data_IF_590593347404
#
_entry.id   IF_590593347404
#
_cell.length_a   1.000
_cell.length_b   1.000
_cell.length_c   1.000
_cell.angle_alpha   90.00
_cell.angle_beta   90.00
_cell.angle_gamma   90.00
#
_symmetry.space_group_name_H-M   'P 1'
#
loop_
_entity.id
_entity.type
_entity.pdbx_description
1 polymer ?
#
# COMPACT_ATOMS: atom_id res chain seq x y z
N UNK A 1 -9.02 4.05 26.54
CA UNK A 1 -9.35 5.37 26.25
C UNK A 1 -9.49 6.16 26.01
N UNK A 2 -9.19 6.61 24.14
CA UNK A 2 -9.38 7.24 23.60
C UNK A 2 -11.03 7.00 23.37
N UNK A 3 -11.38 6.55 22.56
CA UNK A 3 -12.56 6.08 22.20
C UNK A 3 -13.68 5.83 23.16
N UNK A 4 -13.72 4.99 24.32
CA UNK A 4 -14.15 4.49 25.50
C UNK A 4 -15.15 3.47 25.31
N UNK A 5 -14.54 2.83 24.00
CA UNK A 5 -15.18 1.51 23.61
C UNK A 5 -14.33 0.20 23.68
N UNK A 6 -15.52 -0.67 24.08
CA UNK A 6 -14.53 -2.22 24.05
C UNK A 6 -15.41 -3.11 23.19
N UNK A 7 -14.78 -3.89 21.98
CA UNK A 7 -15.27 -4.84 21.38
C UNK A 7 -15.67 -5.74 22.16
N UNK A 8 -16.98 -6.55 21.31
CA UNK A 8 -17.54 -7.62 21.96
C UNK A 8 -16.34 -8.75 21.92
N UNK A 9 -15.51 -8.91 20.93
CA UNK A 9 -15.01 -9.96 20.88
C UNK A 9 -13.31 -9.08 20.75
N UNK A 10 -12.30 -9.61 21.41
CA UNK A 10 -11.06 -9.49 21.23
C UNK A 10 -10.65 -10.67 20.28
N UNK A 11 -10.32 -10.52 18.70
CA UNK A 11 -9.29 -11.38 17.48
C UNK A 11 -7.98 -12.28 17.79
N UNK A 12 -7.71 -13.23 18.25
CA UNK A 12 -5.82 -13.14 17.81
C UNK A 12 -5.30 -12.65 16.87
N UNK A 13 -3.85 -12.25 17.35
CA UNK A 13 -3.44 -11.35 16.41
C UNK A 13 -2.73 -12.16 14.95
N UNK A 14 -2.93 -11.45 14.15
CA UNK A 14 -2.65 -12.18 12.75
C UNK A 14 -1.19 -12.04 12.53
N UNK A 15 -0.88 -13.07 12.20
CA UNK A 15 0.96 -13.14 12.02
C UNK A 15 1.22 -13.69 10.77
N UNK A 16 2.34 -13.38 10.11
CA UNK A 16 2.52 -13.68 8.71
C UNK A 16 4.35 -13.69 8.61
N UNK A 17 5.22 -14.12 7.64
CA UNK A 17 6.40 -14.14 7.68
C UNK A 17 7.19 -13.13 8.08
N UNK A 18 7.96 -13.63 8.85
CA UNK A 18 8.73 -12.70 9.95
C UNK A 18 9.87 -12.15 8.94
N UNK A 19 10.32 -12.48 8.07
CA UNK A 19 11.75 -11.75 7.37
C UNK A 19 11.15 -12.27 5.67
N UNK A 20 11.95 -11.31 5.10
CA UNK A 20 11.65 -11.97 3.17
C UNK A 20 10.17 -11.42 2.93
N UNK A 21 9.73 -10.10 3.69
CA UNK A 21 8.37 -10.08 3.30
C UNK A 21 8.20 -8.60 2.10
N UNK A 22 9.52 -7.90 2.94
CA UNK A 22 9.42 -6.58 2.35
C UNK A 22 9.34 -6.27 0.72
N UNK A 23 8.63 -5.85 0.35
CA UNK A 23 8.25 -5.80 -1.29
C UNK A 23 8.56 -4.25 -1.64
N UNK A 24 8.29 -3.27 -0.63
CA UNK A 24 8.65 -1.76 -1.02
C UNK A 24 9.57 -1.28 0.38
N UNK A 25 10.61 -0.77 -0.47
CA UNK A 25 11.57 -0.06 0.53
C UNK A 25 12.01 1.27 -0.25
N UNK A 26 12.64 2.69 0.48
CA UNK A 26 13.40 3.63 -0.05
C UNK A 26 14.38 3.51 0.32
N UNK A 27 15.63 2.68 0.12
CA UNK A 27 17.14 3.05 0.52
C UNK A 27 18.18 4.31 0.12
N UNK A 28 18.54 5.36 0.92
CA UNK A 28 19.80 6.37 0.89
C UNK A 28 20.66 6.06 0.40
N UNK A 29 21.46 6.90 -0.35
CA UNK A 29 22.40 6.74 -1.00
C UNK A 29 23.20 8.08 -0.64
N UNK A 30 24.66 7.82 -0.07
CA UNK A 30 25.64 8.73 0.30
C UNK A 30 26.80 8.33 0.38
N UNK A 31 27.37 9.16 -0.90
CA UNK A 31 28.86 9.17 -1.19
C UNK A 31 29.76 10.03 0.30
N UNK A 32 30.57 8.79 0.77
CA UNK A 32 31.06 9.96 2.11
C UNK A 32 32.91 9.85 1.73
N UNK A 33 32.87 11.63 1.36
CA UNK A 33 34.22 12.10 0.82
C UNK A 33 35.36 11.68 1.89
N UNK A 34 35.04 10.95 3.09
CA UNK A 34 36.48 10.85 4.01
C UNK A 34 36.79 9.14 4.50
N UNK A 35 35.60 8.57 3.39
CA UNK A 35 35.84 6.93 3.50
C UNK A 35 36.29 6.44 1.97
N UNK A 36 35.86 7.47 1.31
CA UNK A 36 35.84 7.39 -0.46
C UNK A 36 35.22 6.34 -0.69
N UNK A 37 33.87 5.72 -0.13
CA UNK A 37 32.83 5.16 -0.48
C UNK A 37 31.38 5.69 -0.57
N UNK A 38 30.38 5.03 -1.09
CA UNK A 38 29.17 4.94 -1.40
C UNK A 38 28.67 4.08 -0.09
N UNK A 39 27.26 4.58 0.75
CA UNK A 39 26.81 3.83 1.65
C UNK A 39 25.47 3.93 0.82
N UNK A 40 25.08 2.45 1.36
CA UNK A 40 23.44 2.47 0.51
C UNK A 40 22.98 1.96 1.70
N UNK A 41 21.44 2.04 2.15
CA UNK A 41 20.48 1.72 2.89
C UNK A 41 19.63 2.47 3.91
N UNK A 42 18.95 2.16 4.85
CA UNK A 42 17.94 2.80 5.44
C UNK A 42 18.43 4.21 6.08
N UNK A 43 17.74 4.83 6.17
CA UNK A 43 17.84 6.18 7.05
C UNK A 43 17.94 5.60 8.84
N UNK A 44 18.94 6.03 9.51
CA UNK A 44 19.25 5.69 10.97
C UNK A 44 17.73 6.58 11.52
N UNK A 45 17.04 5.80 12.67
CA UNK A 45 15.78 6.42 13.21
C UNK A 45 16.40 7.52 14.04
N UNK A 46 16.10 8.42 14.15
CA UNK A 46 16.07 10.04 14.51
C UNK A 46 17.92 10.60 14.47
N UNK A 47 18.28 10.28 13.13
CA UNK A 47 19.72 10.39 12.08
C UNK A 47 19.14 11.06 10.96
N UNK A 48 20.24 11.78 10.38
CA UNK A 48 20.71 12.01 9.02
C UNK A 48 21.34 10.97 8.72
N UNK A 49 22.33 10.32 8.94
CA UNK A 49 22.73 9.21 8.64
C UNK A 49 22.10 7.89 7.80
N UNK A 50 23.07 7.26 6.83
CA UNK A 50 22.73 6.12 6.31
C UNK A 50 23.43 4.77 6.56
N UNK A 51 22.75 4.05 7.30
CA UNK A 51 22.65 2.70 7.78
C UNK A 51 23.94 1.69 6.61
N UNK A 52 24.87 1.68 6.99
CA UNK A 52 25.76 0.58 6.17
C UNK A 52 25.44 -0.80 5.95
N UNK A 53 24.69 -0.88 5.19
CA UNK A 53 24.19 -2.27 5.25
C UNK A 53 24.24 -3.53 4.04
N UNK A 54 25.03 -4.40 4.40
CA UNK A 54 25.82 -5.43 3.60
C UNK A 54 24.28 -6.44 3.29
N UNK A 55 23.61 -6.69 4.16
CA UNK A 55 22.23 -7.44 4.29
C UNK A 55 21.19 -6.62 4.63
N UNK A 56 19.78 -7.15 4.19
CA UNK A 56 18.49 -7.04 4.71
C UNK A 56 17.42 -8.09 4.87
N UNK A 57 17.76 -8.67 6.29
CA UNK A 57 16.68 -10.35 6.27
C UNK A 57 15.53 -9.76 5.87
N UNK A 58 14.48 -8.52 5.90
CA UNK A 58 13.37 -8.23 6.21
C UNK A 58 12.87 -8.24 4.44
N UNK A 59 14.01 -7.74 3.42
CA UNK A 59 13.53 -7.14 2.51
C UNK A 59 12.91 -8.20 2.07
N UNK A 60 12.68 -8.47 -0.13
CA UNK A 60 12.36 -9.10 -0.66
C UNK A 60 14.14 -9.64 -1.13
N UNK A 61 13.82 -11.03 -1.17
CA UNK A 61 14.95 -11.72 -1.10
C UNK A 61 15.98 -11.75 -2.18
N UNK A 62 15.24 -10.99 -3.68
CA UNK A 62 15.31 -11.05 -5.12
C UNK A 62 16.63 -9.69 -5.18
N UNK A 63 16.16 -8.61 -3.88
CA UNK A 63 16.50 -7.70 -4.00
C UNK A 63 17.88 -7.82 -2.70
N UNK A 64 17.40 -8.41 -1.74
CA UNK A 64 18.46 -8.11 -0.22
C UNK A 64 19.96 -8.96 -0.77
N UNK A 65 19.81 -10.19 -2.08
CA UNK A 65 21.08 -10.63 -2.36
C UNK A 65 22.02 -9.77 -2.98
N UNK A 66 21.50 -9.02 -3.39
CA UNK A 66 22.56 -7.52 -4.40
C UNK A 66 22.52 -6.83 -3.01
N UNK A 67 22.06 -6.24 -2.21
CA UNK A 67 21.76 -5.09 -1.28
C UNK A 67 23.79 -4.90 -1.09
N UNK A 68 23.98 -5.68 -1.03
CA UNK A 68 25.73 -5.12 -0.67
C UNK A 68 26.45 -4.81 -1.71
N UNK A 69 26.55 -5.45 -3.25
CA UNK A 69 26.64 -5.06 -4.43
C UNK A 69 26.25 -3.58 -4.85
N UNK A 70 25.16 -2.85 -4.38
CA UNK A 70 24.96 -1.62 -5.05
C UNK A 70 25.55 -0.55 -4.73
N UNK A 71 26.27 -0.61 -3.26
CA UNK A 71 27.28 0.37 -3.06
C UNK A 71 28.59 0.37 -3.60
N UNK A 72 28.95 -0.67 -4.23
CA UNK A 72 30.05 -1.01 -5.26
C UNK A 72 29.90 -0.44 -6.67
N UNK A 73 28.24 -0.70 -7.50
CA UNK A 73 27.96 -0.64 -8.38
C UNK A 73 27.68 1.15 -8.43
N UNK A 74 26.88 1.66 -7.72
CA UNK A 74 27.18 3.62 -7.36
C UNK A 74 28.43 4.40 -7.48
N UNK A 75 29.56 3.43 -6.75
CA UNK A 75 30.83 3.78 -6.72
C UNK A 75 31.34 3.96 -7.57
N UNK A 76 31.00 3.08 -8.77
CA UNK A 76 32.07 2.89 -9.77
C UNK A 76 31.29 3.92 -11.00
N UNK A 77 29.95 4.75 -10.90
CA UNK A 77 29.73 5.87 -11.50
C UNK A 77 30.12 7.13 -11.49
N UNK A 78 30.07 7.65 -12.48
CA UNK A 78 30.26 9.40 -12.80
C UNK A 78 29.51 9.64 -11.64
N UNK A 79 27.79 9.71 -11.56
CA UNK A 79 26.90 10.51 -11.22
C UNK A 79 26.91 9.48 -9.66
N UNK A 80 28.04 8.74 -8.61
CA UNK A 80 27.74 8.60 -7.75
C UNK A 80 27.94 9.33 -6.62
N UNK A 81 27.58 10.83 -6.61
CA UNK A 81 27.58 12.46 -5.98
C UNK A 81 26.12 12.43 -5.73
N UNK A 82 25.52 12.39 -6.97
CA UNK A 82 24.47 12.89 -7.57
C UNK A 82 23.18 11.73 -7.31
N UNK A 83 23.38 10.09 -7.23
CA UNK A 83 22.06 9.62 -6.81
C UNK A 83 21.68 9.42 -5.10
N UNK A 84 20.80 10.73 -4.42
CA UNK A 84 20.52 10.48 -3.15
C UNK A 84 19.83 9.12 -3.08
N UNK A 85 19.54 8.28 -3.60
CA UNK A 85 17.92 7.32 -3.61
C UNK A 85 17.97 6.48 -4.42
N UNK A 86 17.85 5.01 -4.01
CA UNK A 86 17.09 3.82 -4.58
C UNK A 86 15.88 3.75 -4.11
N UNK A 87 14.36 3.49 -5.13
CA UNK A 87 13.28 2.81 -4.35
C UNK A 87 13.26 1.26 -4.85
N UNK A 88 12.99 0.32 -4.15
CA UNK A 88 12.61 -0.63 -4.49
C UNK A 88 11.31 -1.09 -4.66
N UNK A 89 10.76 -1.77 -5.82
CA UNK A 89 9.43 -2.27 -6.18
C UNK A 89 9.45 -3.19 -6.09
N UNK A 90 8.84 -4.86 -5.75
CA UNK A 90 8.70 -5.74 -6.07
C UNK A 90 7.15 -6.47 -6.11
N UNK A 91 7.17 -6.35 -7.38
CA UNK A 91 5.54 -7.96 -7.47
C UNK A 91 6.04 -9.26 -7.07
N UNK A 92 4.74 -9.90 -7.57
CA UNK A 92 4.88 -11.25 -7.54
C UNK A 92 6.16 -11.83 -8.04
N UNK A 93 6.35 -11.83 -9.75
CA UNK A 93 7.28 -12.26 -10.27
C UNK A 93 8.37 -11.54 -10.82
N UNK A 94 8.09 -9.78 -10.68
CA UNK A 94 9.33 -9.11 -11.07
C UNK A 94 9.82 -8.09 -9.92
N UNK A 95 10.79 -7.47 -10.08
CA UNK A 95 11.36 -6.46 -9.27
C UNK A 95 12.02 -4.84 -9.66
N UNK A 96 11.95 -4.13 -9.59
CA UNK A 96 12.48 -2.85 -9.77
C UNK A 96 13.53 -1.89 -9.41
N UNK A 97 14.45 -1.35 -9.20
CA UNK A 97 15.26 -0.13 -8.53
C UNK A 97 14.90 0.50 -9.33
N UNK A 98 14.21 1.99 -8.67
CA UNK A 98 13.86 3.36 -9.02
C UNK A 98 15.80 3.84 -8.67
N UNK A 99 16.21 4.24 -9.54
CA UNK A 99 17.43 5.40 -9.20
C UNK A 99 17.15 6.44 -9.77
N UNK A 100 16.84 7.18 -8.25
CA UNK A 100 16.92 8.94 -8.47
C UNK A 100 18.27 9.44 -8.54
N UNK A 101 18.21 10.66 -9.52
CA UNK A 101 19.69 11.05 -9.87
C UNK A 101 18.96 12.38 -10.34
N UNK A 102 19.95 13.03 -9.66
CA UNK A 102 19.80 14.90 -9.60
C UNK A 102 20.37 15.46 -10.56
N UNK A 103 21.48 14.79 -11.66
CA UNK A 103 21.96 15.09 -12.64
C UNK A 103 21.87 14.21 -13.81
N UNK A 104 21.78 14.44 -15.27
CA UNK A 104 22.08 13.48 -16.16
C UNK A 104 22.83 12.36 -16.05
N UNK A 105 22.48 11.19 -16.06
CA UNK A 105 23.53 10.22 -15.95
C UNK A 105 24.36 9.81 -17.89
N UNK A 106 25.40 9.98 -17.62
CA UNK A 106 26.58 9.68 -18.34
C UNK A 106 26.14 8.12 -19.34
N UNK A 107 26.35 8.15 -20.70
CA UNK A 107 26.52 6.66 -20.93
C UNK A 107 27.12 5.85 -20.92
N UNK A 108 27.77 5.90 -19.79
CA UNK A 108 28.76 4.87 -19.33
C UNK A 108 27.69 4.72 -18.20
N UNK A 109 27.55 5.64 -17.80
CA UNK A 109 26.69 4.99 -16.35
C UNK A 109 25.78 4.50 -16.34
N UNK A 110 24.73 4.63 -17.94
CA UNK A 110 23.46 4.16 -17.87
C UNK A 110 24.07 2.44 -18.65
N UNK A 111 25.35 2.21 -19.43
CA UNK A 111 25.44 0.80 -19.34
C UNK A 111 25.54 0.18 -18.49
N UNK A 112 26.24 0.62 -17.29
CA UNK A 112 26.93 0.20 -15.54
C UNK A 112 25.91 -0.69 -15.61
N UNK A 113 24.42 0.43 -15.17
CA UNK A 113 23.27 -0.11 -14.84
C UNK A 113 22.59 -1.14 -16.03
N UNK A 114 22.45 -1.09 -16.75
CA UNK A 114 22.22 -2.14 -17.90
C UNK A 114 22.67 -3.13 -17.74
N UNK A 115 24.12 -3.29 -17.59
CA UNK A 115 24.69 -4.31 -16.98
C UNK A 115 24.32 -5.30 -15.72
N UNK A 116 24.10 -4.01 -14.95
CA UNK A 116 23.35 -4.95 -13.51
C UNK A 116 22.37 -5.50 -14.10
N UNK A 117 21.13 -4.72 -14.37
CA UNK A 117 19.95 -5.34 -14.85
C UNK A 117 20.07 -6.43 -15.50
N UNK A 118 20.98 -6.52 -16.47
CA UNK A 118 20.76 -8.37 -17.72
C UNK A 118 21.91 -8.95 -16.33
N UNK A 119 22.52 -8.98 -15.45
CA UNK A 119 22.82 -9.73 -14.94
C UNK A 119 22.33 -10.36 -13.67
N UNK A 120 21.32 -9.62 -13.12
CA UNK A 120 20.01 -9.76 -11.90
C UNK A 120 19.24 -9.92 -12.21
N UNK A 121 18.48 -10.04 -13.63
CA UNK A 121 17.24 -9.84 -13.73
C UNK A 121 16.21 -8.74 -13.34
N UNK A 122 16.80 -7.30 -12.17
CA UNK A 122 16.24 -6.98 -11.90
C UNK A 122 15.73 -5.64 -12.80
N UNK A 123 14.69 -5.09 -12.85
CA UNK A 123 14.39 -3.92 -14.00
C UNK A 123 14.90 -2.71 -13.20
N UNK A 124 15.72 -1.96 -14.05
CA UNK A 124 16.26 -0.58 -13.34
C UNK A 124 15.34 0.73 -14.21
N UNK A 125 14.95 1.45 -13.18
CA UNK A 125 14.30 2.79 -13.73
C UNK A 125 14.98 4.00 -13.50
N UNK A 126 14.84 5.07 -13.73
CA UNK A 126 15.39 5.91 -13.81
C UNK A 126 14.35 7.42 -13.18
N UNK A 127 14.67 8.36 -12.31
CA UNK A 127 13.85 9.38 -11.82
C UNK A 127 14.59 10.88 -12.11
N UNK A 128 14.80 11.19 -13.13
CA UNK A 128 15.52 12.60 -12.96
C UNK A 128 14.99 13.55 -11.80
N UNK A 129 13.46 13.74 -11.76
CA UNK A 129 12.94 14.32 -11.01
C UNK A 129 11.90 14.29 -9.98
N UNK A 130 10.62 14.56 -9.97
CA UNK A 130 9.41 13.67 -9.02
C UNK A 130 9.23 12.28 -9.80
N UNK A 131 8.11 11.69 -8.95
CA UNK A 131 7.49 10.26 -9.28
C UNK A 131 7.05 10.18 -10.88
N UNK A 132 6.30 11.25 -11.51
CA UNK A 132 5.83 11.10 -12.83
C UNK A 132 6.93 11.10 -13.79
N UNK A 133 8.26 11.22 -13.55
CA UNK A 133 9.45 11.28 -14.57
C UNK A 133 9.76 10.07 -14.14
N UNK A 134 9.48 9.13 -13.75
CA UNK A 134 9.94 7.76 -13.79
C UNK A 134 9.60 7.44 -14.98
N UNK A 135 11.01 6.24 -15.16
CA UNK A 135 11.16 5.85 -16.97
C UNK A 135 11.90 4.55 -16.80
N UNK A 136 11.52 3.74 -17.96
CA UNK A 136 12.74 2.26 -17.63
C UNK A 136 13.86 2.87 -18.34
N UNK A 137 15.03 2.19 -17.87
CA UNK A 137 16.55 2.29 -18.81
C UNK A 137 16.43 1.59 -19.94
N UNK A 138 15.57 0.95 -19.48
CA UNK A 138 15.46 0.04 -21.24
C UNK A 138 13.75 0.38 -21.53
N UNK A 139 13.32 -0.38 -22.90
CA UNK A 139 12.75 0.09 -23.51
C UNK A 139 11.60 -1.29 -22.99
N UNK A 140 12.02 -1.70 -22.56
CA UNK A 140 10.58 -3.13 -22.12
C UNK A 140 10.58 -2.75 -21.02
N UNK A 141 8.74 -2.87 -20.62
CA UNK A 141 8.17 -2.55 -19.75
C UNK A 141 8.32 -3.38 -18.37
N UNK A 142 9.32 -3.09 -16.94
CA UNK A 142 8.62 -3.71 -16.09
C UNK A 142 6.82 -3.55 -15.17
N UNK A 143 6.46 -4.77 -15.63
CA UNK A 143 5.08 -4.76 -15.27
C UNK A 143 5.41 -5.24 -13.82
N UNK A 144 4.88 -4.65 -12.73
CA UNK A 144 4.78 -5.12 -11.53
C UNK A 144 3.45 -5.15 -11.01
N UNK A 145 3.02 -6.52 -10.92
CA UNK A 145 2.00 -7.24 -10.45
C UNK A 145 1.97 -8.08 -9.35
N UNK A 146 0.78 -7.95 -8.16
CA UNK A 146 0.54 -8.75 -7.46
C UNK A 146 -0.75 -9.27 -7.25
N UNK A 147 -1.12 -10.55 -6.80
CA UNK A 147 -2.59 -11.20 -6.67
C UNK A 147 -2.55 -11.58 -5.52
N UNK A 148 -4.22 -11.89 -5.92
CA UNK A 148 -4.85 -12.44 -5.29
C UNK A 148 -5.61 -13.80 -5.79
N UNK A 149 -4.12 -15.07 -5.83
CA UNK A 149 -4.67 -16.57 -6.33
C UNK A 149 -6.06 -17.38 -6.47
N UNK A 150 -6.31 -16.93 -5.05
CA UNK A 150 -7.77 -17.74 -4.43
C UNK A 150 -8.80 -16.99 -5.33
N UNK A 151 -8.68 -15.83 -5.64
CA UNK A 151 -9.83 -15.09 -6.44
C UNK A 151 -9.67 -14.83 -7.95
N UNK A 152 -8.34 -15.38 -8.32
CA UNK A 152 -7.88 -15.32 -9.79
C UNK A 152 -7.67 -14.02 -10.12
N UNK A 153 -7.49 -13.13 -9.09
CA UNK A 153 -7.39 -11.75 -9.64
C UNK A 153 -5.78 -10.97 -9.66
N UNK A 154 -5.21 -10.21 -10.55
CA UNK A 154 -3.74 -9.62 -10.62
C UNK A 154 -4.12 -8.32 -10.75
N UNK A 155 -3.74 -7.49 -9.75
CA UNK A 155 -3.20 -6.35 -10.07
C UNK A 155 -1.66 -5.91 -10.19
N UNK A 156 -1.96 -4.49 -11.03
CA UNK A 156 -0.89 -3.50 -11.78
C UNK A 156 -0.53 -2.77 -10.62
N UNK A 157 0.65 -2.38 -10.34
CA UNK A 157 1.29 -1.23 -9.77
C UNK A 157 1.95 -0.54 -10.50
N UNK A 158 2.71 0.61 -10.54
CA UNK A 158 3.76 1.36 -10.63
C UNK A 158 4.82 1.31 -9.46
N UNK A 159 6.30 1.52 -9.78
CA UNK A 159 7.54 1.30 -8.53
C UNK A 159 7.14 2.51 -7.55
N UNK A 160 6.37 3.92 -7.55
CA UNK A 160 6.11 4.83 -7.21
C UNK A 160 4.71 4.47 -6.07
N UNK A 161 3.81 3.40 -6.56
CA UNK A 161 2.58 3.31 -6.36
C UNK A 161 2.35 2.64 -4.62
N UNK A 162 1.70 3.12 -3.41
CA UNK A 162 1.42 2.66 -2.31
C UNK A 162 1.17 1.34 -2.71
N UNK A 163 1.90 0.06 -2.34
CA UNK A 163 0.95 -1.46 -1.98
C UNK A 163 1.74 -1.42 -0.34
N UNK A 164 0.61 -2.24 -0.38
CA UNK A 164 0.74 -3.28 1.18
C UNK A 164 2.71 -4.17 0.84
N UNK A 165 3.22 -3.77 2.00
CA UNK A 165 4.70 -4.06 2.00
C UNK A 165 5.01 -5.65 2.12
N UNK A 166 3.59 -6.27 2.84
CA UNK A 166 3.73 -7.60 3.21
C UNK A 166 2.93 -8.31 2.54
N UNK A 167 3.01 -8.94 1.07
CA UNK A 167 2.42 -9.30 -0.03
C UNK A 167 1.53 -10.88 0.59
N UNK A 168 1.94 -11.37 1.82
CA UNK A 168 1.41 -12.40 2.21
C UNK A 168 0.30 -12.08 3.15
N UNK A 169 1.13 -11.41 4.36
CA UNK A 169 -0.06 -10.54 4.79
C UNK A 169 -1.04 -9.28 4.39
N UNK A 170 -0.47 -9.03 3.35
CA UNK A 170 -2.11 -8.38 2.30
C UNK A 170 -3.05 -9.42 2.04
N UNK A 171 -2.74 -10.46 1.31
CA UNK A 171 -3.73 -11.69 1.01
C UNK A 171 -4.57 -12.06 2.62
N UNK A 172 -3.70 -12.43 3.83
CA UNK A 172 -4.74 -12.90 4.59
C UNK A 172 -5.70 -11.71 5.21
N UNK A 173 -5.21 -10.59 5.45
CA UNK A 173 -5.74 -8.85 5.36
C UNK A 173 -7.03 -9.01 4.21
N UNK A 174 -6.94 -9.08 3.60
CA UNK A 174 -7.84 -8.89 2.48
C UNK A 174 -9.49 -10.14 2.50
N UNK A 175 -8.51 -11.04 2.95
CA UNK A 175 -9.23 -12.53 2.89
C UNK A 175 -10.02 -12.17 4.71
N UNK A 176 -9.11 -12.39 5.55
CA UNK A 176 -10.22 -11.32 6.79
C UNK A 176 -11.21 -10.37 7.00
N UNK A 177 -10.85 -9.11 5.80
CA UNK A 177 -12.01 -8.04 5.90
C UNK A 177 -13.06 -8.67 4.54
N UNK A 178 -12.93 -9.71 3.66
CA UNK A 178 -14.07 -10.04 2.75
C UNK A 178 -14.56 -11.11 3.81
N UNK A 179 -14.17 -11.66 4.66
CA UNK A 179 -15.15 -13.02 5.98
C UNK A 179 -15.64 -11.84 6.89
N UNK A 180 -15.28 -10.81 7.18
CA UNK A 180 -15.64 -9.49 8.18
C UNK A 180 -16.81 -9.06 7.70
N UNK A 181 -16.53 -8.85 6.15
CA UNK A 181 -17.66 -7.79 5.82
C UNK A 181 -18.43 -8.15 5.05
N UNK A 182 -18.57 -9.75 4.90
CA UNK A 182 -19.47 -10.94 4.58
C UNK A 182 -20.38 -10.43 3.36
N UNK A 183 -19.30 -9.96 1.93
CA UNK A 183 -20.44 -9.71 1.11
C UNK A 183 -21.02 -10.81 0.28
N UNK A 184 -22.18 -10.50 -0.62
CA UNK A 184 -23.11 -11.23 -1.33
C UNK A 184 -23.80 -10.77 -2.42
N UNK A 185 -24.27 -11.20 -3.51
CA UNK A 185 -24.77 -10.58 -4.94
C UNK A 185 -25.66 -9.49 -4.93
N UNK A 186 -26.18 -9.27 -3.95
CA UNK A 186 -27.42 -8.39 -3.33
C UNK A 186 -26.50 -7.01 -2.61
N UNK A 187 -25.53 -7.17 -2.62
CA UNK A 187 -24.99 -5.89 -1.60
C UNK A 187 -23.95 -5.25 -2.53
N UNK A 188 -24.30 -3.36 -2.32
CA UNK A 188 -23.66 -2.55 -2.76
C UNK A 188 -23.05 -1.88 -1.92
N UNK A 189 -21.20 -1.90 -1.77
CA UNK A 189 -20.60 -1.65 -1.37
C UNK A 189 -19.52 -0.45 -1.09
N UNK A 190 -19.17 0.03 -0.46
CA UNK A 190 -18.31 1.30 -0.74
C UNK A 190 -17.21 1.39 0.03
N UNK A 191 -15.58 0.91 -0.85
CA UNK A 191 -14.70 0.51 -0.57
C UNK A 191 -14.05 2.27 -0.21
N UNK A 192 -13.73 3.29 0.73
CA UNK A 192 -12.91 4.39 1.40
C UNK A 192 -11.44 4.30 1.47
N UNK A 193 -10.67 5.23 0.75
CA UNK A 193 -9.31 5.28 0.51
C UNK A 193 -8.89 3.70 -0.58
N UNK A 194 -9.57 3.40 -1.45
CA UNK A 194 -9.65 2.36 -1.76
C UNK A 194 -8.01 2.14 -2.94
N UNK A 195 -7.17 3.09 -2.77
CA UNK A 195 -6.29 2.85 -3.69
C UNK A 195 -6.71 2.41 -4.89
N UNK A 196 -5.89 1.86 -5.81
CA UNK A 196 -5.87 0.86 -6.98
C UNK A 196 -6.21 -0.16 -7.12
N UNK A 197 -7.29 -0.75 -5.86
CA UNK A 197 -8.49 -1.64 -6.14
C UNK A 197 -8.33 -2.48 -5.16
N UNK A 198 -7.29 -2.52 -3.99
CA UNK A 198 -6.52 -3.65 -3.11
C UNK A 198 -7.88 -4.28 -2.49
N UNK A 199 -8.85 -3.87 -2.05
CA UNK A 199 -10.08 -4.67 -1.62
C UNK A 199 -11.39 -4.27 -2.38
N UNK A 200 -11.71 -3.37 -3.27
CA UNK A 200 -12.39 -3.08 -4.30
C UNK A 200 -12.67 -4.05 -4.93
N UNK A 201 -11.55 -4.88 -5.75
CA UNK A 201 -11.70 -5.96 -6.56
C UNK A 201 -12.18 -7.30 -5.80
N UNK A 202 -10.94 -7.27 -4.98
CA UNK A 202 -11.91 -8.99 -3.82
C UNK A 202 -13.46 -8.79 -3.76
N UNK A 203 -13.54 -7.79 -3.13
CA UNK A 203 -15.10 -7.44 -2.77
C UNK A 203 -15.72 -7.66 -3.79
N UNK A 204 -15.51 -7.32 -5.00
CA UNK A 204 -16.48 -7.10 -6.74
C UNK A 204 -16.67 -8.69 -6.75
N UNK A 205 -15.21 -9.79 -6.40
CA UNK A 205 -15.82 -11.00 -6.89
C UNK A 205 -17.15 -11.82 -6.19
N UNK A 206 -17.80 -11.10 -5.17
CA UNK A 206 -18.80 -10.94 -4.48
C UNK A 206 -20.10 -10.38 -4.36
N UNK A 207 -19.88 -9.28 -4.28
CA UNK A 207 -20.24 -8.58 -4.46
C UNK A 207 -21.30 -7.86 -5.62
N UNK A 208 -22.47 -7.20 -5.48
CA UNK A 208 -23.75 -6.78 -6.66
C UNK A 208 -23.25 -5.59 -7.42
N UNK A 209 -22.65 -4.62 -6.35
CA UNK A 209 -21.70 -3.93 -7.51
C UNK A 209 -21.07 -3.22 -6.17
N UNK A 210 -19.45 -2.36 -6.08
CA UNK A 210 -18.80 -1.75 -5.75
C UNK A 210 -18.27 -0.16 -6.18
N UNK A 211 -18.25 0.41 -4.89
CA UNK A 211 -17.90 1.68 -5.61
C UNK A 211 -16.33 1.83 -4.61
N UNK A 212 -15.23 2.34 -5.14
CA UNK A 212 -13.83 2.57 -4.73
C UNK A 212 -13.98 4.19 -4.73
N UNK A 213 -13.68 4.94 -3.38
CA UNK A 213 -13.14 6.17 -3.82
C UNK A 213 -11.97 6.29 -3.36
N UNK A 214 -10.78 6.97 -3.52
CA UNK A 214 -9.53 7.27 -3.65
C UNK A 214 -9.49 8.87 -3.96
N UNK A 215 -8.14 9.24 -3.36
CA UNK A 215 -7.57 10.90 -3.28
C UNK A 215 -6.86 11.50 -4.57
N UNK A 216 -6.04 10.34 -4.96
CA UNK A 216 -5.70 9.95 -5.91
C UNK A 216 -6.15 9.73 -7.31
N UNK A 217 -6.17 11.17 -8.21
CA UNK A 217 -6.87 10.41 -9.55
C UNK A 217 -5.53 9.16 -9.94
N UNK A 218 -4.75 9.18 -9.98
CA UNK A 218 -3.65 8.44 -10.92
C UNK A 218 -4.21 7.04 -10.53
N UNK A 219 -4.70 6.54 -9.24
CA UNK A 219 -4.85 5.71 -8.62
C UNK A 219 -6.08 4.89 -8.88
N UNK A 220 -7.06 6.35 -9.03
CA UNK A 220 -7.92 5.88 -9.40
C UNK A 220 -8.23 5.02 -11.14
N UNK A 221 -6.93 5.89 -11.80
CA UNK A 221 -7.24 5.58 -13.05
C UNK A 221 -6.32 4.28 -13.43
N UNK A 222 -5.73 3.58 -12.40
CA UNK A 222 -4.99 2.35 -11.99
C UNK A 222 -5.88 1.36 -11.73
N UNK A 223 -6.96 1.64 -10.79
CA UNK A 223 -7.91 0.71 -9.85
C UNK A 223 -8.99 0.39 -11.12
N UNK A 224 -9.23 1.71 -11.95
CA UNK A 224 -10.30 1.22 -12.96
C UNK A 224 -9.57 0.27 -14.15
N UNK A 225 -8.36 0.51 -14.18
CA UNK A 225 -7.90 -0.36 -15.57
C UNK A 225 -7.46 -1.94 -15.00
N UNK A 226 -7.16 -2.01 -13.66
CA UNK A 226 -7.26 -3.46 -13.01
C UNK A 226 -8.56 -4.09 -13.11
N UNK A 227 -9.38 -3.30 -12.94
CA UNK A 227 -11.11 -3.59 -12.94
C UNK A 227 -10.63 -4.13 -14.12
N UNK A 228 -10.54 -3.60 -15.92
CA UNK A 228 -10.79 -4.16 -16.74
C UNK A 228 -9.63 -5.39 -17.06
N UNK A 229 -8.84 -5.66 -16.31
CA UNK A 229 -7.58 -6.36 -16.40
C UNK A 229 -8.52 -7.59 -16.01
N UNK A 230 -8.80 -7.79 -14.95
CA UNK A 230 -9.11 -8.59 -14.23
C UNK A 230 -10.75 -8.90 -14.70
N UNK A 231 -11.66 -8.74 -15.66
CA UNK A 231 -12.85 -8.65 -16.24
C UNK A 231 -13.94 -8.29 -15.04
N UNK A 232 -13.81 -7.27 -14.08
CA UNK A 232 -14.58 -7.04 -13.33
C UNK A 232 -15.52 -6.06 -14.08
N UNK A 233 -16.93 -5.88 -13.93
CA UNK A 233 -17.63 -5.09 -14.52
C UNK A 233 -18.46 -4.28 -13.16
N UNK A 234 -19.01 -4.78 -12.27
CA UNK A 234 -19.40 -4.55 -10.79
C UNK A 234 -18.75 -3.08 -10.22
N UNK A 235 -17.40 -2.78 -10.17
CA UNK A 235 -16.73 -2.05 -9.69
C UNK A 235 -16.69 -0.32 -10.22
N UNK A 236 -16.74 0.33 -9.73
CA UNK A 236 -17.04 2.00 -10.33
C UNK A 236 -15.32 2.62 -9.48
N UNK A 237 -14.87 3.13 -9.86
CA UNK A 237 -14.14 4.11 -8.99
C UNK A 237 -14.12 5.42 -9.32
N UNK A 238 -13.96 6.27 -8.24
CA UNK A 238 -14.43 7.85 -7.75
C UNK A 238 -13.15 8.75 -7.98
N UNK A 239 -12.21 9.62 -7.89
CA UNK A 239 -11.41 10.31 -7.10
C UNK A 239 -12.03 11.45 -6.29
N UNK A 240 -11.84 11.25 -5.07
CA UNK A 240 -12.33 12.48 -4.41
C UNK A 240 -11.62 12.76 -2.84
N UNK A 241 -11.19 13.84 -2.74
CA UNK A 241 -10.48 14.03 -1.42
C UNK A 241 -11.52 13.85 -0.19
N UNK A 242 -11.48 12.78 0.69
CA UNK A 242 -12.26 12.12 1.87
C UNK A 242 -11.85 12.85 3.04
N UNK A 243 -11.10 14.27 3.26
CA UNK A 243 -10.67 14.63 4.43
C UNK A 243 -11.42 16.01 4.11
N UNK A 244 -12.56 16.05 2.72
CA UNK A 244 -13.21 17.43 2.65
C UNK A 244 -14.80 16.72 2.40
N UNK A 245 -15.54 17.73 2.73
CA UNK A 245 -17.33 17.97 2.55
C UNK A 245 -17.40 17.04 1.42
N UNK A 246 -17.85 15.87 1.40
CA UNK A 246 -18.35 15.66 -0.32
C UNK A 246 -19.59 15.93 -0.89
N UNK A 247 -19.92 17.12 -0.50
CA UNK A 247 -21.38 17.63 -0.65
C UNK A 247 -22.15 17.42 -2.01
N UNK A 248 -23.10 16.49 -2.13
CA UNK A 248 -23.40 16.17 -3.51
C UNK A 248 -22.37 15.65 -4.54
N UNK A 249 -21.63 14.45 -3.76
CA UNK A 249 -20.69 13.62 -4.60
C UNK A 249 -21.81 12.40 -5.40
N UNK A 250 -21.41 12.42 -6.45
CA UNK A 250 -22.34 11.56 -7.51
C UNK A 250 -22.34 9.97 -6.26
N UNK A 251 -20.91 9.37 -5.73
CA UNK A 251 -21.16 8.01 -5.29
C UNK A 251 -21.53 8.12 -3.86
N UNK A 252 -22.11 8.83 -3.58
CA UNK A 252 -23.34 9.06 -1.91
C UNK A 252 -24.34 8.69 -2.44
N UNK A 253 -24.84 9.00 -3.44
CA UNK A 253 -26.36 9.39 -4.02
C UNK A 253 -27.45 7.82 -3.51
N UNK A 254 -26.79 7.26 -3.67
CA UNK A 254 -27.80 5.59 -3.81
C UNK A 254 -27.87 4.77 -2.40
N UNK A 255 -26.98 4.90 -1.49
CA UNK A 255 -27.03 4.47 -0.34
C UNK A 255 -26.07 3.48 -0.31
N UNK A 256 -25.69 2.57 0.84
CA UNK A 256 -24.91 1.26 0.49
C UNK A 256 -25.10 0.51 1.60
N UNK A 257 -24.70 -1.09 1.65
CA UNK A 257 -25.43 -1.85 2.11
C UNK A 257 -24.55 -2.27 3.58
N UNK A 258 -23.16 -1.95 3.20
CA UNK A 258 -21.67 -2.64 3.77
C UNK A 258 -20.55 -1.75 2.90
N UNK A 259 -19.56 -1.40 4.42
CA UNK A 259 -18.79 -0.37 3.94
C UNK A 259 -17.35 -0.96 4.78
N UNK A 260 -16.15 -0.82 3.92
CA UNK A 260 -14.90 -0.75 4.32
C UNK A 260 -13.99 0.39 4.07
N UNK A 261 -13.04 0.49 5.08
CA UNK A 261 -12.37 1.63 5.11
C UNK A 261 -11.13 1.29 5.53
N UNK A 262 -10.24 1.90 4.77
CA UNK A 262 -8.77 2.01 4.77
C UNK A 262 -7.78 2.95 4.91
N UNK A 263 -7.97 3.93 5.85
CA UNK A 263 -7.65 5.06 5.82
C UNK A 263 -6.20 5.50 6.15
N UNK A 264 -5.51 6.78 5.95
CA UNK A 264 -4.41 7.02 6.63
C UNK A 264 -4.32 7.28 8.12
N UNK A 265 -2.86 7.76 8.32
CA UNK A 265 -2.73 7.65 9.74
C UNK A 265 -3.70 8.68 10.68
N UNK A 266 -4.43 9.54 10.04
CA UNK A 266 -5.25 10.69 10.82
C UNK A 266 -6.61 10.03 10.62
N UNK A 267 -6.96 8.54 10.35
CA UNK A 267 -8.16 8.68 10.41
C UNK A 267 -9.53 8.82 8.79
N UNK A 268 -10.41 8.60 9.27
CA UNK A 268 -11.63 8.40 8.71
C UNK A 268 -12.78 9.63 9.28
N UNK A 269 -12.57 10.05 10.28
CA UNK A 269 -13.48 11.12 10.91
C UNK A 269 -14.44 11.70 10.53
N UNK A 270 -13.69 12.43 8.87
CA UNK A 270 -14.34 13.27 8.35
C UNK A 270 -15.75 12.55 7.81
N UNK A 271 -15.70 11.10 7.26
CA UNK A 271 -16.31 10.42 6.42
C UNK A 271 -17.29 9.69 7.26
N UNK A 272 -16.95 9.20 8.48
CA UNK A 272 -18.17 8.66 9.27
C UNK A 272 -19.19 9.56 9.18
N UNK A 273 -19.94 10.41 9.68
CA UNK A 273 -20.91 11.11 9.38
C UNK A 273 -21.91 10.74 8.11
N UNK A 274 -21.21 10.22 6.60
CA UNK A 274 -21.84 10.09 5.84
C UNK A 274 -21.81 8.73 5.71
N UNK A 275 -20.46 7.84 5.67
CA UNK A 275 -21.04 6.48 6.18
C UNK A 275 -22.36 6.21 6.77
N UNK A 276 -22.47 6.93 8.05
CA UNK A 276 -23.93 6.88 8.79
C UNK A 276 -25.11 6.72 8.02
N UNK A 277 -24.67 8.25 7.15
CA UNK A 277 -25.90 8.27 6.71
C UNK A 277 -26.44 7.76 5.38
N UNK A 278 -25.47 7.03 4.92
CA UNK A 278 -25.53 5.74 3.32
C UNK A 278 -26.50 4.61 4.06
N UNK A 279 -26.97 4.40 4.96
CA UNK A 279 -27.78 3.35 5.25
C UNK A 279 -26.85 1.92 5.30
N UNK A 280 -25.75 2.07 5.41
CA UNK A 280 -24.73 0.61 5.62
C UNK A 280 -25.15 0.10 7.44
N UNK A 281 -25.21 -0.94 7.07
CA UNK A 281 -25.72 -1.67 8.50
C UNK A 281 -24.28 -2.70 9.12
N UNK A 282 -23.51 -2.53 8.49
CA UNK A 282 -21.84 -3.39 8.62
C UNK A 282 -20.82 -2.38 8.04
N UNK A 283 -19.86 -2.43 8.75
CA UNK A 283 -18.57 -1.61 8.36
C UNK A 283 -17.13 -2.31 8.51
N UNK A 284 -16.10 -2.45 7.87
CA UNK A 284 -14.92 -2.96 8.36
C UNK A 284 -13.74 -2.13 8.37
N UNK A 285 -13.40 -1.67 9.20
CA UNK A 285 -12.31 -0.99 9.43
C UNK A 285 -10.86 -1.71 9.73
N UNK A 286 -9.52 -1.16 8.72
CA UNK A 286 -8.15 -1.41 8.58
C UNK A 286 -7.61 -0.01 8.91
N UNK A 287 -6.85 -0.29 9.80
CA UNK A 287 -6.08 1.02 10.14
C UNK A 287 -4.65 0.66 10.57
N UNK A 288 -3.66 1.35 10.53
CA UNK A 288 -2.23 1.12 10.42
C UNK A 288 -1.92 2.54 11.64
N UNK A 289 -2.74 2.89 12.60
CA UNK A 289 -2.82 3.56 13.44
C UNK A 289 -3.79 3.49 14.74
N UNK A 290 -3.48 2.78 15.63
CA UNK A 290 -4.52 1.99 16.76
C UNK A 290 -5.40 3.47 17.51
N UNK A 291 -4.58 4.79 17.51
CA UNK A 291 -5.19 6.00 18.61
C UNK A 291 -6.32 6.86 17.32
N UNK A 292 -5.86 7.17 16.28
CA UNK A 292 -7.21 6.70 14.93
C UNK A 292 -7.95 5.92 14.78
N UNK A 293 -8.43 4.40 14.69
CA UNK A 293 -8.93 3.82 15.18
C UNK A 293 -10.02 3.77 16.40
N UNK A 294 -9.26 3.81 17.24
CA UNK A 294 -10.41 3.95 18.85
C UNK A 294 -11.04 5.30 19.22
N UNK A 295 -10.26 6.80 18.05
CA UNK A 295 -11.16 7.62 18.17
C UNK A 295 -12.52 7.67 17.44
N UNK A 296 -12.19 6.61 15.95
CA UNK A 296 -12.94 6.83 15.14
C UNK A 296 -14.09 5.90 15.60
N UNK A 297 -13.85 4.79 16.25
CA UNK A 297 -15.09 3.84 16.97
C UNK A 297 -15.88 4.59 18.04
N UNK A 298 -15.13 5.19 18.61
CA UNK A 298 -16.05 6.04 19.49
C UNK A 298 -16.56 6.65 19.08
N UNK A 299 -16.74 7.61 17.78
CA UNK A 299 -17.49 8.40 17.07
C UNK A 299 -18.66 7.61 16.31
N UNK A 300 -17.94 6.61 15.82
CA UNK A 300 -19.38 5.35 15.23
C UNK A 300 -20.32 4.82 16.08
N UNK A 301 -19.72 4.31 17.56
CA UNK A 301 -20.19 3.81 18.22
C UNK A 301 -21.46 4.57 18.85
N UNK A 302 -21.00 5.86 19.58
CA UNK A 302 -21.54 6.88 20.33
C UNK A 302 -22.65 8.06 19.56
N UNK A 303 -22.11 8.11 18.40
CA UNK A 303 -22.87 9.16 17.76
C UNK A 303 -23.72 8.71 16.23
N UNK A 304 -22.87 7.19 15.82
CA UNK A 304 -23.85 7.16 14.72
C UNK A 304 -24.33 5.42 15.06
N UNK A 305 -24.57 5.25 16.00
CA UNK A 305 -25.33 3.72 16.45
C UNK A 305 -24.65 2.60 16.21
N UNK A 306 -23.55 2.33 15.94
CA UNK A 306 -22.77 1.06 15.69
C UNK A 306 -22.67 0.52 16.82
N UNK A 307 -22.59 -0.76 16.86
CA UNK A 307 -21.98 -1.89 17.62
C UNK A 307 -20.49 -2.07 17.36
N UNK A 308 -19.60 -2.32 18.07
CA UNK A 308 -18.11 -2.75 17.93
C UNK A 308 -18.13 -4.31 17.95
N UNK A 309 -18.25 -4.93 16.53
CA UNK A 309 -18.77 -6.45 17.15
C UNK A 309 -17.32 -7.09 17.50
N UNK A 310 -15.93 -6.95 16.67
CA UNK A 310 -14.82 -7.22 17.36
C UNK A 310 -13.67 -6.45 16.87
N UNK A 311 -12.36 -6.58 17.25
CA UNK A 311 -11.30 -6.23 16.99
C UNK A 311 -10.08 -7.18 17.12
N UNK A 312 -9.07 -6.59 16.41
CA UNK A 312 -8.00 -7.87 16.15
C UNK A 312 -6.71 -6.94 15.85
N UNK A 313 -5.39 -7.30 16.29
CA UNK A 313 -4.12 -6.74 15.53
C UNK A 313 -3.93 -7.82 14.55
N UNK A 314 -2.95 -6.63 13.28
CA UNK A 314 -2.42 -7.35 12.35
C UNK A 314 -0.63 -7.16 12.23
N UNK A 315 0.18 -7.98 12.21
CA UNK A 315 1.76 -8.01 12.31
C UNK A 315 2.24 -7.89 10.87
N UNK A 316 1.78 -6.66 9.86
CA UNK A 316 2.06 -6.37 8.79
C UNK A 316 3.31 -5.95 8.50
N UNK A 317 4.37 -5.87 9.63
CA UNK A 317 5.75 -4.91 9.35
C UNK A 317 6.29 -5.41 11.19
N UNK A 318 6.41 -7.12 11.08
CA UNK A 318 7.50 -7.31 11.75
C UNK A 318 8.92 -6.69 12.24
N UNK A 319 9.33 -6.92 13.26
CA UNK A 319 10.53 -6.31 13.59
C UNK A 319 10.52 -4.49 13.45
N UNK A 320 9.28 -3.85 13.55
CA UNK A 320 8.90 -2.65 13.48
C UNK A 320 8.28 -1.99 14.85
N UNK A 321 7.90 -1.17 15.33
CA UNK A 321 7.38 -0.43 15.95
C UNK A 321 5.77 -0.08 15.53
N UNK A 322 5.29 -0.56 14.37
CA UNK A 322 4.29 -0.33 13.20
C UNK A 322 3.04 -1.39 13.94
N UNK A 323 1.87 -1.04 14.36
CA UNK A 323 0.73 -2.01 14.37
C UNK A 323 -0.54 -2.06 13.29
N UNK A 324 -1.18 -3.08 12.97
CA UNK A 324 -1.80 -2.71 11.98
C UNK A 324 -2.76 -3.05 12.40
N UNK A 325 -4.35 -2.82 12.68
CA UNK A 325 -5.77 -3.15 13.22
C UNK A 325 -6.64 -3.53 12.43
N UNK A 326 -7.76 -4.41 12.67
CA UNK A 326 -8.97 -4.33 11.87
C UNK A 326 -9.84 -4.61 12.97
N UNK A 327 -11.01 -4.04 12.58
CA UNK A 327 -12.30 -3.83 13.74
C UNK A 327 -13.36 -3.82 12.47
N UNK A 328 -14.67 -4.81 13.03
CA UNK A 328 -15.82 -4.82 12.50
C UNK A 328 -17.01 -3.76 13.40
N UNK A 329 -17.50 -3.08 12.63
CA UNK A 329 -18.59 -1.92 13.54
C UNK A 329 -20.22 -2.89 12.51
N UNK A 330 -21.26 -3.21 13.46
CA UNK A 330 -22.68 -3.48 12.91
C UNK A 330 -23.36 -2.57 13.55
N UNK A 331 -24.76 -2.11 12.55
CA UNK A 331 -25.56 -1.28 13.25
C UNK A 331 -26.42 -2.35 14.12
N UNK A 332 -26.93 -1.74 15.39
CA UNK A 332 -28.30 -2.86 15.69
C UNK A 332 -29.66 -2.54 14.27
N UNK A 333 -29.63 -4.01 14.45
CA UNK A 333 -31.32 -4.28 13.96
C UNK A 333 -32.67 -3.43 14.71
N UNK A 334 -32.93 -1.84 13.67
CA UNK A 334 -33.92 -1.39 14.11
C UNK A 334 -35.24 -1.76 14.59
#
# INVERSE_FOLDING_TARGET
>A
RIGKVTPEAWWEPMTGPLWAYRRKARLSVRYVHKKERVLVGFRERYGAFVADMGECHVLDPRIAEHLGGLSGLIFELDARRTIPQIEVACGDSQCALVFRHLEPLSVGDQEKLRSFARSTGIAVLLQPKGPATVHGLEPEQCELTFGFPDLGLELLFGPSDFIQVNGEMNRNMVARALDLLDPSEDDRILDLFCGLGNFTLPIATRAGSVVGVEGDAELVRKGTENARRNGIENASFFAADLNEEPAGAPWLKDGYDKVLVDPPRSGAEFILPHIAASGAHRLVYVSCHPASLARDAGILVHEHGFVLKGAGVMDMFPHTGHVESIALFERKAG
#
